data_IF_927991238477
#
_entry.id   IF_927991238477
#
_cell.length_a   1.000
_cell.length_b   1.000
_cell.length_c   1.000
_cell.angle_alpha   90.00
_cell.angle_beta   90.00
_cell.angle_gamma   90.00
#
_symmetry.space_group_name_H-M   'P 1'
#
loop_
_entity.id
_entity.type
_entity.pdbx_description
1 polymer ?
#
# COMPACT_ATOMS: atom_id res chain seq x y z
N UNK A 1 22.36 9.60 -1.15
CA UNK A 1 22.57 8.60 -1.77
C UNK A 1 22.58 8.60 -3.31
N UNK A 2 23.70 8.53 -4.24
CA UNK A 2 23.30 8.25 -5.83
C UNK A 2 23.13 6.76 -5.56
N UNK A 3 21.91 6.68 -6.52
CA UNK A 3 21.56 5.23 -6.99
C UNK A 3 22.15 4.72 -8.23
N UNK A 4 22.87 4.22 -8.92
CA UNK A 4 22.78 4.01 -10.74
C UNK A 4 22.00 3.25 -10.86
N UNK A 5 21.56 3.47 -12.43
CA UNK A 5 20.48 2.88 -12.37
C UNK A 5 19.68 3.40 -13.95
N UNK A 6 19.39 2.82 -14.94
CA UNK A 6 18.83 3.64 -16.18
C UNK A 6 17.16 4.49 -15.62
N UNK A 7 17.13 4.27 -15.05
CA UNK A 7 14.75 4.10 -14.29
C UNK A 7 15.17 5.80 -13.42
N UNK A 8 13.28 5.60 -13.25
CA UNK A 8 13.04 6.87 -12.18
C UNK A 8 13.95 6.43 -10.85
N UNK A 9 13.66 7.56 -10.68
CA UNK A 9 14.29 7.73 -8.71
C UNK A 9 13.91 6.61 -7.84
N UNK A 10 14.33 5.68 -6.92
CA UNK A 10 13.53 5.04 -5.93
C UNK A 10 12.55 5.65 -5.50
N UNK A 11 12.94 7.27 -5.13
CA UNK A 11 12.01 7.72 -4.26
C UNK A 11 10.44 7.81 -5.21
N UNK A 12 10.84 7.77 -6.35
CA UNK A 12 9.85 8.48 -7.59
C UNK A 12 8.66 7.08 -7.66
N UNK A 13 9.54 5.94 -7.70
CA UNK A 13 8.98 4.34 -7.13
C UNK A 13 8.04 4.23 -6.13
N UNK A 14 8.86 4.42 -5.51
CA UNK A 14 8.09 4.70 -3.89
C UNK A 14 6.92 5.40 -3.63
N UNK A 15 7.19 6.36 -4.10
CA UNK A 15 6.22 7.20 -4.09
C UNK A 15 4.38 7.05 -4.99
N UNK A 16 4.84 6.39 -6.37
CA UNK A 16 3.90 5.86 -6.86
C UNK A 16 3.48 4.57 -6.36
N UNK A 17 3.74 3.77 -5.52
CA UNK A 17 3.53 2.78 -5.33
C UNK A 17 2.76 3.30 -4.16
N UNK A 18 3.01 3.95 -2.96
CA UNK A 18 2.23 5.40 -2.32
C UNK A 18 0.99 5.48 -2.18
N UNK A 19 1.25 6.17 -3.37
CA UNK A 19 0.06 6.73 -4.85
C UNK A 19 -0.98 6.04 -4.65
N UNK A 20 -0.87 4.95 -5.21
CA UNK A 20 -1.98 3.58 -5.57
C UNK A 20 -2.13 3.02 -4.21
N UNK A 21 -1.46 2.69 -3.23
CA UNK A 21 -1.57 2.44 -1.90
C UNK A 21 -2.68 3.59 -1.01
N UNK A 22 -2.53 4.65 -1.31
CA UNK A 22 -3.34 5.43 -1.04
C UNK A 22 -4.81 5.74 -1.54
N UNK A 23 -5.18 5.34 -2.78
CA UNK A 23 -6.45 5.14 -3.23
C UNK A 23 -6.85 3.90 -2.69
N UNK A 24 -6.26 2.47 -2.49
CA UNK A 24 -7.04 1.43 -1.64
C UNK A 24 -7.19 2.27 -0.59
N UNK A 25 -6.61 2.33 0.14
CA UNK A 25 -7.19 3.23 1.44
C UNK A 25 -8.30 4.14 1.82
N UNK A 26 -8.50 4.84 0.57
CA UNK A 26 -9.02 6.18 0.75
C UNK A 26 -10.58 5.39 0.05
N UNK A 27 -10.64 4.04 -0.86
CA UNK A 27 -11.56 3.13 -1.06
C UNK A 27 -12.15 2.30 0.46
N UNK A 28 -11.27 1.96 1.11
CA UNK A 28 -11.89 1.32 2.12
C UNK A 28 -12.38 2.41 3.02
N UNK A 29 -12.01 3.32 3.26
CA UNK A 29 -12.55 4.27 4.26
C UNK A 29 -13.97 4.67 3.63
N UNK A 30 -13.92 5.17 1.92
CA UNK A 30 -15.37 5.03 2.03
C UNK A 30 -15.85 4.36 1.78
N UNK A 31 -15.89 2.95 1.70
CA UNK A 31 -16.76 1.71 2.06
C UNK A 31 -17.14 1.96 3.00
N UNK A 32 -16.40 1.65 3.94
CA UNK A 32 -16.72 2.06 5.51
C UNK A 32 -17.58 2.61 6.10
N UNK A 33 -17.29 4.32 5.63
CA UNK A 33 -18.60 5.41 5.51
C UNK A 33 -20.02 4.73 5.07
N UNK A 34 -19.74 4.79 4.38
CA UNK A 34 -20.87 3.95 3.06
C UNK A 34 -21.69 3.26 3.61
N UNK A 35 -21.31 2.23 4.11
CA UNK A 35 -22.13 0.99 5.19
C UNK A 35 -23.26 1.34 5.75
N UNK A 36 -22.81 2.48 6.81
CA UNK A 36 -24.13 2.85 7.76
C UNK A 36 -24.72 3.95 7.38
N UNK A 37 -23.90 4.99 6.36
CA UNK A 37 -24.53 6.32 5.82
C UNK A 37 -25.69 6.03 4.43
N UNK A 38 -25.53 4.79 3.68
CA UNK A 38 -25.75 5.46 2.57
C UNK A 38 -25.48 3.37 1.48
N UNK A 39 -26.25 2.96 2.27
CA UNK A 39 -26.00 1.40 1.76
C UNK A 39 -26.22 1.62 0.46
N UNK A 40 -27.04 1.95 -0.32
CA UNK A 40 -27.59 1.86 -1.90
C UNK A 40 -25.86 2.50 -2.65
N UNK A 41 -25.03 3.55 -1.96
CA UNK A 41 -24.08 3.58 -2.64
C UNK A 41 -23.05 2.61 -2.35
N UNK A 42 -23.27 2.25 -0.89
CA UNK A 42 -22.07 1.24 -0.61
C UNK A 42 -22.19 -0.35 -1.76
N UNK A 43 -23.57 -0.36 -1.83
CA UNK A 43 -23.48 -1.45 -3.18
C UNK A 43 -23.14 -1.10 -4.37
N UNK A 44 -23.44 -0.02 -5.32
CA UNK A 44 -22.63 0.79 -6.27
C UNK A 44 -21.34 0.62 -6.36
N UNK A 45 -20.87 1.06 -5.03
CA UNK A 45 -19.47 0.85 -5.14
C UNK A 45 -18.72 -0.96 -5.04
N UNK A 46 -19.17 -1.39 -4.23
CA UNK A 46 -18.81 -3.11 -4.32
C UNK A 46 -18.73 -3.70 -5.67
N UNK A 47 -20.10 -3.75 -6.28
CA UNK A 47 -20.82 -4.14 -7.85
C UNK A 47 -18.89 -3.52 -8.69
N UNK A 48 -18.50 -2.49 -8.41
CA UNK A 48 -17.76 -1.73 -9.48
C UNK A 48 -16.31 -2.90 -9.05
N UNK A 49 -16.14 -2.54 -7.73
CA UNK A 49 -14.78 -3.28 -7.36
C UNK A 49 -14.62 -4.70 -8.08
N UNK A 50 -15.78 -4.89 -8.03
CA UNK A 50 -15.83 -6.97 -8.69
C UNK A 50 -15.37 -7.00 -10.02
N UNK A 51 -15.34 -5.69 -10.53
CA UNK A 51 -15.19 -5.50 -11.58
C UNK A 51 -13.59 -4.40 -12.31
N UNK A 52 -13.42 -3.60 -11.59
CA UNK A 52 -12.50 -3.11 -11.52
C UNK A 52 -10.97 -3.31 -10.90
N UNK A 53 -9.89 -3.49 -10.96
CA UNK A 53 -8.75 -3.68 -10.21
C UNK A 53 -8.31 -2.26 -9.47
N UNK A 54 -7.42 -2.27 -8.39
CA UNK A 54 -7.32 -1.26 -7.51
C UNK A 54 -5.99 -1.04 -8.15
N UNK A 55 -5.32 -1.49 -8.41
CA UNK A 55 -4.24 -1.81 -8.66
C UNK A 55 -3.30 -0.67 -9.31
N UNK A 56 -4.00 0.15 -10.83
CA UNK A 56 -4.16 1.82 -11.07
C UNK A 56 -4.78 2.27 -10.31
N UNK A 57 -4.55 3.25 -9.03
CA UNK A 57 -5.60 3.91 -8.55
C UNK A 57 -6.20 5.55 -9.54
N UNK A 58 -5.64 5.68 -10.48
CA UNK A 58 -5.90 6.60 -11.25
C UNK A 58 -6.84 5.93 -12.31
N UNK A 59 -6.93 4.92 -13.12
CA UNK A 59 -7.06 4.23 -13.88
C UNK A 59 -8.58 3.93 -13.04
N UNK A 60 -8.95 3.42 -12.17
CA UNK A 60 -10.39 3.06 -11.10
C UNK A 60 -10.61 4.18 -11.21
N UNK A 61 -10.27 5.51 -10.70
CA UNK A 61 -11.08 6.57 -10.22
C UNK A 61 -11.55 7.10 -11.63
N UNK A 62 -10.92 7.10 -12.15
CA UNK A 62 -11.09 7.54 -14.10
C UNK A 62 -12.56 7.22 -14.72
N UNK A 63 -12.30 5.17 -14.55
CA UNK A 63 -13.08 4.88 -14.51
C UNK A 63 -14.37 4.99 -14.26
N UNK A 64 -14.64 4.92 -12.59
CA UNK A 64 -15.41 5.09 -11.62
C UNK A 64 -16.28 6.45 -11.99
N UNK A 65 -15.57 7.77 -12.58
CA UNK A 65 -16.09 9.00 -12.57
C UNK A 65 -16.84 8.56 -14.11
N UNK A 66 -16.30 7.71 -15.26
CA UNK A 66 -17.21 7.60 -16.24
C UNK A 66 -18.34 6.79 -16.10
N UNK A 67 -18.80 6.15 -14.98
CA UNK A 67 -19.67 4.46 -15.13
C UNK A 67 -21.31 5.46 -15.13
N UNK A 68 -21.24 6.46 -13.98
CA UNK A 68 -22.56 6.92 -14.02
C UNK A 68 -22.55 8.68 -13.33
N UNK A 69 -23.22 9.43 -13.18
CA UNK A 69 -23.54 10.39 -11.94
C UNK A 69 -23.54 9.98 -10.66
N UNK A 70 -24.06 9.12 -10.16
CA UNK A 70 -23.65 8.76 -9.11
C UNK A 70 -22.36 8.28 -8.33
N UNK A 71 -21.80 7.36 -9.44
CA UNK A 71 -20.39 6.84 -9.48
C UNK A 71 -19.35 7.92 -9.63
N UNK A 72 -19.98 9.33 -10.06
CA UNK A 72 -19.08 10.24 -10.39
C UNK A 72 -18.06 11.14 -9.06
N UNK A 73 -19.97 10.94 -8.63
CA UNK A 73 -19.93 11.76 -6.91
C UNK A 73 -19.17 10.67 -6.23
N UNK A 74 -19.38 9.48 -5.87
CA UNK A 74 -18.14 8.57 -5.63
C UNK A 74 -16.62 8.36 -5.46
N UNK A 75 -16.55 8.18 -6.73
CA UNK A 75 -15.00 8.87 -7.29
C UNK A 75 -14.51 10.07 -6.83
N UNK A 76 -15.22 11.13 -6.73
CA UNK A 76 -14.56 12.49 -6.16
C UNK A 76 -14.73 12.27 -4.60
N UNK A 77 -15.43 12.01 -3.89
CA UNK A 77 -15.34 11.46 -2.70
C UNK A 77 -14.34 11.07 -2.53
N UNK A 78 -13.75 9.83 -3.21
CA UNK A 78 -12.02 8.90 -3.19
C UNK A 78 -11.25 9.78 -3.49
N UNK A 79 -11.14 10.62 -4.58
CA UNK A 79 -10.05 11.73 -4.53
C UNK A 79 -10.38 12.78 -3.50
N UNK A 80 -11.17 13.13 -2.52
CA UNK A 80 -10.60 13.79 -1.28
C UNK A 80 -10.11 13.19 -0.72
N UNK A 81 -10.98 12.35 -0.34
CA UNK A 81 -10.09 11.39 0.90
C UNK A 81 -8.74 10.91 0.86
N UNK A 82 -8.86 10.44 -0.32
CA UNK A 82 -7.16 10.26 -0.36
C UNK A 82 -6.29 11.38 -0.11
N UNK A 83 -6.69 12.45 -0.32
CA UNK A 83 -5.85 13.92 -0.53
C UNK A 83 -5.63 14.13 0.94
N UNK A 84 -6.79 14.00 1.79
CA UNK A 84 -6.61 14.37 3.17
C UNK A 84 -6.14 12.87 3.87
N UNK A 85 -6.07 12.35 3.45
CA UNK A 85 -5.39 10.79 4.15
C UNK A 85 -4.12 11.28 4.05
N UNK A 86 -3.19 11.29 2.93
CA UNK A 86 -1.72 11.67 2.58
C UNK A 86 -1.37 12.60 3.35
N UNK A 87 -2.30 13.36 3.23
CA UNK A 87 -1.35 15.24 3.90
C UNK A 87 -1.46 15.37 5.70
N UNK A 88 -2.92 14.59 5.64
CA UNK A 88 -3.15 14.95 7.49
C UNK A 88 -2.88 13.79 8.07
N UNK A 89 -3.36 12.73 7.97
CA UNK A 89 -3.82 11.69 8.41
C UNK A 89 -2.21 10.32 8.25
N UNK A 90 -1.60 10.81 7.09
CA UNK A 90 -1.13 9.35 7.27
C UNK A 90 0.20 9.83 8.01
N UNK A 91 0.61 8.72 8.92
CA UNK A 91 1.98 8.90 9.93
C UNK A 91 3.31 8.89 8.94
N UNK A 92 3.31 10.00 8.28
CA UNK A 92 4.79 9.61 7.52
C UNK A 92 6.36 9.55 8.07
N UNK A 93 6.28 9.93 9.49
CA UNK A 93 7.12 10.07 10.11
C UNK A 93 7.35 8.62 10.97
N UNK A 94 6.45 7.78 11.04
CA UNK A 94 5.78 7.01 11.49
C UNK A 94 6.58 5.40 10.83
N UNK A 95 5.98 5.75 8.97
CA UNK A 95 6.22 4.66 8.37
C UNK A 95 7.74 4.96 8.35
N UNK A 96 8.60 5.85 8.59
CA UNK A 96 9.99 6.01 8.16
C UNK A 96 10.41 5.35 9.26
N UNK A 97 10.27 5.37 10.76
CA UNK A 97 10.74 4.71 12.36
C UNK A 97 10.26 3.09 11.70
N UNK A 98 9.09 2.53 10.80
CA UNK A 98 9.02 1.32 11.18
C UNK A 98 9.44 0.99 9.66
N UNK A 99 9.77 1.78 8.63
CA UNK A 99 10.79 0.81 7.53
C UNK A 99 12.23 0.53 8.06
N UNK A 100 13.11 1.70 8.41
CA UNK A 100 14.11 1.76 9.18
C UNK A 100 14.56 0.32 10.15
N UNK A 101 13.27 0.19 11.00
CA UNK A 101 13.36 -0.74 11.78
C UNK A 101 13.46 -2.25 11.51
N UNK A 102 11.77 -2.62 10.59
CA UNK A 102 12.09 -4.12 10.19
C UNK A 102 13.47 -4.12 8.53
N UNK A 103 14.01 -2.91 8.36
CA UNK A 103 15.26 -3.65 7.70
C UNK A 103 16.29 -4.15 9.02
N UNK A 104 16.43 -3.45 10.02
CA UNK A 104 17.61 -3.76 11.33
C UNK A 104 17.49 -4.68 11.66
N UNK A 105 15.46 -5.01 12.03
CA UNK A 105 15.72 -6.69 12.83
C UNK A 105 15.32 -7.22 11.74
N UNK A 106 14.85 -7.48 10.54
CA UNK A 106 15.23 -8.25 9.24
C UNK A 106 16.90 -8.63 9.30
N UNK A 107 17.12 -7.42 9.16
CA UNK A 107 19.24 -8.43 9.02
C UNK A 107 19.76 -8.80 10.22
N UNK A 108 19.04 -8.70 11.72
CA UNK A 108 19.31 -9.12 12.52
C UNK A 108 19.05 -10.92 12.71
N UNK A 109 17.80 -11.04 12.22
CA UNK A 109 17.28 -12.09 12.24
C UNK A 109 17.95 -13.12 10.97
N UNK A 110 18.21 -13.06 9.77
CA UNK A 110 18.84 -13.44 8.64
C UNK A 110 20.40 -13.94 9.28
N UNK A 111 20.82 -12.79 9.60
CA UNK A 111 22.48 -13.32 10.35
C UNK A 111 22.40 -14.38 11.32
N UNK A 112 21.46 -13.90 12.31
CA UNK A 112 21.12 -15.12 13.08
C UNK A 112 20.50 -16.76 13.17
N UNK A 113 19.95 -16.34 11.79
CA UNK A 113 19.58 -17.91 11.29
C UNK A 113 20.74 -18.75 10.44
N UNK A 114 21.63 -17.64 9.74
CA UNK A 114 22.58 -17.65 9.28
C UNK A 114 23.87 -18.85 9.96
N UNK A 115 24.12 -18.31 11.17
CA UNK A 115 25.59 -18.44 12.13
C UNK A 115 24.61 -19.60 12.22
N UNK A 116 22.98 -20.38 13.20
CA UNK A 116 23.14 -21.05 13.35
C UNK A 116 22.73 -22.16 12.78
N UNK A 117 22.81 -22.24 11.22
CA UNK A 117 22.21 -23.24 10.59
C UNK A 117 23.77 -23.88 10.12
N UNK A 118 24.78 -22.60 9.92
CA UNK A 118 26.27 -23.17 9.71
C UNK A 118 26.78 -23.66 10.68
N UNK A 119 26.82 -23.32 12.20
CA UNK A 119 27.26 -24.13 12.99
C UNK A 119 26.78 -25.29 13.44
N UNK A 120 25.60 -25.72 13.44
CA UNK A 120 25.39 -26.96 13.47
C UNK A 120 25.78 -28.16 12.03
N UNK A 121 26.13 -27.69 11.02
CA UNK A 121 26.62 -28.01 9.90
C UNK A 121 28.03 -28.60 10.24
N UNK A 122 28.57 -27.69 11.09
CA UNK A 122 30.20 -27.88 11.55
C UNK A 122 30.40 -28.95 12.57
N UNK A 123 29.40 -28.79 13.43
CA UNK A 123 29.28 -29.97 14.66
C UNK A 123 29.14 -31.27 14.42
N UNK A 124 28.31 -31.82 13.25
CA UNK A 124 27.98 -32.57 12.15
C UNK A 124 29.19 -33.15 11.25
N UNK A 125 29.93 -32.59 10.55
CA UNK A 125 31.45 -32.88 10.11
C UNK A 125 32.13 -32.69 10.83
N UNK A 126 32.77 -32.67 11.85
CA UNK A 126 33.44 -32.21 12.57
C UNK A 126 33.67 -33.73 14.13
N UNK A 127 32.81 -34.34 13.57
CA UNK A 127 32.58 -36.15 13.95
C UNK A 127 33.28 -36.37 15.58
N UNK A 128 32.83 -35.27 16.52
CA UNK A 128 33.14 -35.99 18.10
C UNK A 128 32.07 -36.20 18.49
#
# INVERSE_FOLDING_TARGET
>A
MYVPGPFASPEKQASKNLHNFFNYIAVKIVSAQLESYNPEAYKDLREFLDTHSLNDGDEFCASLMRQSSRHKSLALRILEVRSAYCKHDFEWDNLKRLTCKMVDDSNTKLMREYVLETSDVKEKETGK
#
